data_IF_336888884517
#
_entry.id   IF_336888884517
#
_cell.length_a   1.000
_cell.length_b   1.000
_cell.length_c   1.000
_cell.angle_alpha   90.00
_cell.angle_beta   90.00
_cell.angle_gamma   90.00
#
_symmetry.space_group_name_H-M   'P 1'
#
loop_
_entity.id
_entity.type
_entity.pdbx_description
1 polymer ?
#
# COMPACT_ATOMS: atom_id res chain seq x y z
N UNK A 1 -27.61 61.95 47.71
CA UNK A 1 -28.56 60.46 47.71
C UNK A 1 -28.20 60.08 46.16
N UNK A 2 -26.93 59.14 46.49
CA UNK A 2 -26.31 58.35 45.11
C UNK A 2 -27.49 56.97 44.76
N UNK A 3 -27.72 56.69 43.90
CA UNK A 3 -28.25 55.76 43.21
C UNK A 3 -28.16 55.34 42.21
N UNK A 4 -27.51 54.61 41.25
CA UNK A 4 -27.45 53.36 40.28
C UNK A 4 -27.71 53.70 38.97
N UNK A 5 -26.86 53.42 37.87
CA UNK A 5 -26.91 53.58 36.40
C UNK A 5 -26.48 52.25 36.82
N UNK A 6 -27.28 50.98 36.32
CA UNK A 6 -26.70 49.16 36.12
C UNK A 6 -27.12 49.15 34.61
N UNK A 7 -25.69 49.58 34.26
CA UNK A 7 -25.68 48.98 32.56
C UNK A 7 -25.01 47.57 32.76
N UNK A 8 -25.68 46.77 32.12
CA UNK A 8 -25.85 45.20 32.41
C UNK A 8 -24.42 45.14 31.51
N UNK A 9 -22.94 44.57 31.84
CA UNK A 9 -22.10 44.42 30.88
C UNK A 9 -22.49 43.09 30.32
N UNK A 10 -21.43 43.06 28.73
CA UNK A 10 -21.51 42.08 28.06
C UNK A 10 -21.41 40.50 28.66
N UNK A 11 -22.42 39.83 28.05
CA UNK A 11 -22.18 38.42 27.45
C UNK A 11 -21.64 38.12 26.81
N UNK A 12 -19.95 38.33 26.46
CA UNK A 12 -19.36 37.42 25.37
C UNK A 12 -19.31 36.06 25.51
N UNK A 13 -19.93 35.43 24.59
CA UNK A 13 -20.28 33.65 24.59
C UNK A 13 -18.32 33.59 23.89
N UNK A 14 -17.34 33.29 24.70
CA UNK A 14 -16.47 32.74 24.95
C UNK A 14 -16.92 31.06 24.08
N UNK A 15 -16.82 30.97 23.22
CA UNK A 15 -17.31 29.88 22.29
C UNK A 15 -16.16 29.56 21.53
N UNK A 16 -15.44 27.96 21.54
CA UNK A 16 -15.01 27.29 21.03
C UNK A 16 -13.66 27.51 20.57
N UNK A 17 -12.75 27.94 20.99
CA UNK A 17 -10.83 27.61 20.66
C UNK A 17 -11.10 25.84 20.07
N UNK A 18 -11.23 25.66 18.86
CA UNK A 18 -11.32 24.63 18.41
C UNK A 18 -10.03 23.73 19.09
N UNK A 19 -9.60 22.96 19.55
CA UNK A 19 -8.72 21.73 20.45
C UNK A 19 -8.53 21.01 19.28
N UNK A 20 -7.40 21.23 18.23
CA UNK A 20 -6.47 21.04 16.90
C UNK A 20 -6.17 19.89 17.81
N UNK A 21 -6.36 18.81 18.31
CA UNK A 21 -5.58 17.94 19.14
C UNK A 21 -6.09 16.48 18.84
N UNK A 22 -5.12 15.74 18.01
CA UNK A 22 -5.31 14.58 18.16
C UNK A 22 -5.03 13.72 18.78
N UNK A 23 -5.86 12.62 19.84
CA UNK A 23 -5.58 11.64 20.55
C UNK A 23 -5.88 10.66 19.96
N UNK A 24 -4.99 9.45 19.55
CA UNK A 24 -5.28 7.92 19.43
C UNK A 24 -5.15 7.14 20.79
N UNK A 25 -6.28 6.58 21.01
CA UNK A 25 -6.31 5.86 22.14
C UNK A 25 -5.09 4.34 21.77
N UNK A 26 -4.76 3.70 22.83
CA UNK A 26 -3.88 2.52 23.04
C UNK A 26 -4.21 1.06 21.76
N UNK A 27 -3.88 1.09 21.26
CA UNK A 27 -4.15 -0.34 20.02
C UNK A 27 -5.54 -0.15 19.10
N UNK A 28 -5.29 1.16 19.17
CA UNK A 28 -6.88 1.91 18.06
C UNK A 28 -6.19 2.17 16.45
N UNK A 29 -7.29 2.51 15.29
CA UNK A 29 -6.98 3.27 14.18
C UNK A 29 -7.32 4.35 14.32
N UNK A 30 -7.44 5.21 14.02
CA UNK A 30 -7.71 6.83 13.91
C UNK A 30 -7.12 7.33 12.52
N UNK A 31 -8.11 7.30 11.78
CA UNK A 31 -8.43 7.84 10.57
C UNK A 31 -8.14 9.66 10.88
N UNK A 32 -6.94 10.65 10.06
CA UNK A 32 -7.04 11.90 10.57
C UNK A 32 -8.30 12.13 9.47
N UNK A 33 -9.07 13.65 10.20
CA UNK A 33 -10.48 14.02 9.18
C UNK A 33 -9.90 15.09 8.21
N UNK A 34 -9.45 15.15 7.07
CA UNK A 34 -8.47 15.63 6.41
C UNK A 34 -9.48 16.11 5.08
N UNK A 35 -10.58 17.30 5.05
CA UNK A 35 -11.23 17.83 4.21
C UNK A 35 -10.42 18.91 3.40
N UNK A 36 -8.94 19.32 3.67
CA UNK A 36 -8.12 19.95 2.27
C UNK A 36 -6.84 18.99 2.31
N UNK A 37 -6.31 19.92 1.66
CA UNK A 37 -4.80 19.25 1.60
C UNK A 37 -3.51 20.01 2.23
N UNK A 38 -3.59 20.72 2.98
CA UNK A 38 -2.78 21.11 4.20
C UNK A 38 -3.25 21.36 5.27
N UNK A 39 -3.09 20.61 6.58
CA UNK A 39 -3.56 20.32 7.63
C UNK A 39 -2.46 21.33 9.02
N UNK A 40 -3.43 21.93 10.04
CA UNK A 40 -2.39 22.42 11.07
C UNK A 40 -2.91 21.72 12.10
N UNK A 41 -1.94 21.17 13.22
CA UNK A 41 -2.63 20.11 14.54
C UNK A 41 -1.38 20.76 15.32
N UNK A 42 -2.05 21.25 16.63
CA UNK A 42 -1.58 21.77 17.99
C UNK A 42 -0.59 20.44 18.56
N UNK A 43 -1.46 19.38 18.37
CA UNK A 43 -0.57 18.44 19.70
C UNK A 43 -1.51 17.12 18.74
N UNK A 44 -0.37 16.03 18.27
CA UNK A 44 -0.44 14.70 17.97
C UNK A 44 -0.40 13.95 19.40
N UNK A 45 -0.89 13.09 19.84
CA UNK A 45 -0.66 12.02 20.73
C UNK A 45 -0.82 10.34 19.78
N UNK A 46 -0.38 9.90 19.58
CA UNK A 46 -0.57 8.38 19.17
C UNK A 46 -0.08 7.21 20.29
N UNK A 47 -1.16 6.57 20.96
CA UNK A 47 -0.57 5.93 22.22
C UNK A 47 -0.23 4.57 21.87
N UNK A 48 0.14 3.59 22.79
CA UNK A 48 1.12 2.79 22.53
C UNK A 48 0.56 1.60 21.88
N UNK A 49 1.49 1.00 20.47
CA UNK A 49 0.28 -0.25 19.58
C UNK A 49 -0.21 0.83 18.64
N UNK A 50 -0.86 2.26 18.86
CA UNK A 50 -2.28 2.87 18.16
C UNK A 50 -1.59 3.10 17.08
N UNK A 51 -2.32 3.54 15.97
CA UNK A 51 -2.05 4.20 14.66
C UNK A 51 -3.03 4.86 14.38
N UNK A 52 -1.94 5.80 13.47
CA UNK A 52 -2.91 7.28 13.09
C UNK A 52 -2.58 7.25 11.33
N UNK A 53 -3.71 7.43 10.73
CA UNK A 53 -3.48 6.83 9.29
C UNK A 53 -3.96 9.19 8.27
N UNK A 54 -3.21 8.97 7.67
CA UNK A 54 -3.16 10.11 6.74
C UNK A 54 -3.79 9.72 5.66
N UNK A 55 -4.65 10.36 5.18
CA UNK A 55 -5.71 10.69 4.02
C UNK A 55 -3.99 10.83 3.08
N UNK A 56 -4.19 9.89 1.82
CA UNK A 56 -3.54 10.60 0.71
C UNK A 56 -3.65 11.81 -0.47
N UNK A 57 -4.98 12.81 0.08
CA UNK A 57 -5.20 13.50 -0.02
C UNK A 57 -4.24 14.86 0.54
N UNK A 58 -3.69 14.43 1.77
CA UNK A 58 -3.05 15.67 2.56
C UNK A 58 -1.57 15.40 2.32
N UNK A 59 -1.28 16.93 1.55
CA UNK A 59 0.09 17.26 1.47
C UNK A 59 0.89 17.63 2.15
N UNK A 60 0.82 18.52 3.22
CA UNK A 60 1.20 18.79 4.27
C UNK A 60 0.36 19.04 5.30
N UNK A 61 1.63 18.69 6.65
CA UNK A 61 0.82 18.25 7.60
C UNK A 61 1.79 18.70 8.78
N UNK A 62 1.54 20.21 9.34
CA UNK A 62 2.10 21.03 10.36
C UNK A 62 1.59 20.68 11.93
N UNK A 63 2.52 19.90 12.37
CA UNK A 63 2.26 19.78 13.81
C UNK A 63 3.10 20.41 14.75
N UNK A 64 2.61 21.37 15.90
CA UNK A 64 3.23 21.65 16.89
C UNK A 64 4.06 20.71 18.11
N UNK A 65 3.40 20.03 18.25
CA UNK A 65 3.88 18.78 19.31
C UNK A 65 3.12 17.31 18.86
N UNK A 66 4.63 16.76 18.30
CA UNK A 66 4.01 15.13 18.13
C UNK A 66 4.79 14.26 19.54
N UNK A 67 3.67 13.45 19.85
CA UNK A 67 4.18 12.24 20.99
C UNK A 67 3.53 10.89 20.05
N UNK A 68 4.61 10.18 19.37
CA UNK A 68 4.32 8.83 19.59
C UNK A 68 4.93 8.01 20.41
N UNK A 69 4.08 7.08 21.02
CA UNK A 69 4.41 6.03 22.12
C UNK A 69 4.93 4.92 21.92
N UNK A 70 5.57 4.17 22.67
CA UNK A 70 6.26 2.95 21.92
C UNK A 70 5.45 2.02 21.03
N UNK A 71 6.12 1.29 19.76
CA UNK A 71 5.65 1.08 18.76
C UNK A 71 4.24 1.79 18.18
N UNK A 72 4.06 2.96 17.92
CA UNK A 72 2.83 3.82 17.67
C UNK A 72 3.24 3.98 16.03
N UNK A 73 2.51 3.96 15.47
CA UNK A 73 2.54 4.17 14.05
C UNK A 73 1.54 5.31 13.39
N UNK A 74 2.31 5.77 12.40
CA UNK A 74 1.92 6.93 11.63
C UNK A 74 1.85 6.06 9.89
N UNK A 75 0.61 5.87 9.27
CA UNK A 75 0.47 5.68 8.36
C UNK A 75 0.04 6.55 7.69
N UNK A 76 0.96 6.40 6.26
CA UNK A 76 0.51 6.96 5.34
C UNK A 76 -0.36 6.61 4.02
N UNK A 77 -1.24 6.46 3.55
CA UNK A 77 -2.10 6.52 2.56
C UNK A 77 -1.38 6.27 1.08
N UNK A 78 -0.99 5.43 0.59
CA UNK A 78 -0.76 5.64 -0.91
C UNK A 78 -1.22 6.66 -1.59
N UNK A 79 -0.18 7.57 -2.37
CA UNK A 79 -0.51 8.90 -3.23
C UNK A 79 0.67 9.28 -3.98
N UNK A 80 0.53 9.79 -5.14
CA UNK A 80 1.16 10.11 -6.33
C UNK A 80 1.97 11.75 -5.73
N UNK A 81 1.27 12.70 -4.81
CA UNK A 81 2.04 13.87 -4.07
C UNK A 81 2.92 13.52 -3.25
N UNK A 82 3.76 13.79 -3.14
CA UNK A 82 4.93 13.86 -1.64
C UNK A 82 4.02 14.28 -0.18
N UNK A 83 4.19 14.24 0.60
CA UNK A 83 3.85 14.74 1.44
C UNK A 83 4.90 15.09 2.47
N UNK A 84 4.58 16.45 3.62
CA UNK A 84 5.30 17.15 3.96
C UNK A 84 5.11 17.10 5.41
N UNK A 85 5.88 16.94 6.23
CA UNK A 85 5.31 16.49 7.38
C UNK A 85 6.55 17.46 8.13
N UNK A 86 5.94 18.76 8.77
CA UNK A 86 6.65 19.56 9.78
C UNK A 86 6.36 19.95 11.75
N UNK A 87 7.33 18.79 11.92
CA UNK A 87 6.90 18.73 13.52
C UNK A 87 7.51 19.84 14.22
N UNK A 88 7.56 20.75 15.33
CA UNK A 88 7.96 21.22 15.97
C UNK A 88 8.13 20.82 16.84
N UNK A 89 8.16 20.30 17.59
CA UNK A 89 8.63 19.50 19.01
C UNK A 89 7.78 18.19 19.10
N UNK A 90 8.30 17.41 19.86
CA UNK A 90 7.82 15.90 20.22
C UNK A 90 8.65 14.87 20.90
N UNK A 91 8.06 13.67 20.41
CA UNK A 91 8.57 12.15 20.86
C UNK A 91 7.91 11.64 20.31
N UNK A 92 9.56 10.51 19.59
CA UNK A 92 9.26 9.44 18.94
C UNK A 92 9.63 8.20 19.93
N UNK A 93 9.17 7.63 20.32
CA UNK A 93 9.24 6.28 21.47
C UNK A 93 10.18 5.05 20.62
N UNK A 94 10.85 4.19 21.24
CA UNK A 94 11.52 2.97 20.35
C UNK A 94 9.63 2.24 20.07
N UNK A 95 10.27 1.58 18.71
CA UNK A 95 9.46 0.98 17.70
C UNK A 95 8.61 1.69 16.63
N UNK A 96 9.10 3.33 17.18
CA UNK A 96 7.88 3.94 16.42
C UNK A 96 8.01 3.78 14.64
N UNK A 97 7.07 3.72 13.61
CA UNK A 97 6.75 3.40 12.53
C UNK A 97 6.40 4.89 11.66
N UNK A 98 7.14 5.29 10.75
CA UNK A 98 6.53 6.32 9.40
C UNK A 98 6.49 5.36 8.43
N UNK A 99 5.05 4.64 8.17
CA UNK A 99 4.72 4.10 6.90
C UNK A 99 3.98 4.59 6.15
N UNK A 100 4.34 5.18 4.78
CA UNK A 100 4.31 5.52 3.34
C UNK A 100 4.41 4.37 2.28
N UNK A 101 3.94 3.20 2.30
CA UNK A 101 4.12 1.89 1.41
C UNK A 101 3.20 2.26 0.25
N UNK A 102 3.88 1.80 -1.10
CA UNK A 102 2.38 1.69 -1.85
C UNK A 102 1.95 0.32 -1.98
N UNK A 103 0.85 0.90 -2.83
CA UNK A 103 -0.47 -0.23 -2.28
C UNK A 103 0.46 -1.45 -3.28
N UNK A 104 -0.09 -2.97 -3.24
CA UNK A 104 -0.05 -4.03 -4.15
C UNK A 104 -0.70 -3.80 -5.46
N UNK A 105 0.10 -4.11 -6.36
CA UNK A 105 -1.12 -4.51 -7.60
C UNK A 105 -2.39 -5.97 -7.54
N UNK A 106 -3.00 -5.84 -8.32
CA UNK A 106 -4.48 -6.65 -8.60
C UNK A 106 -4.54 -6.31 -10.37
N UNK A 107 -5.43 -7.04 -10.74
CA UNK A 107 -5.94 -7.74 -12.28
C UNK A 107 -6.47 -6.31 -12.91
N UNK A 108 -6.63 -4.76 -11.95
CA UNK A 108 -7.24 -4.24 -12.36
C UNK A 108 -6.20 -2.92 -11.86
N UNK A 109 -5.48 -2.74 -11.14
CA UNK A 109 -4.55 -1.99 -10.86
C UNK A 109 -3.36 -2.37 -10.93
N UNK A 110 -2.08 -1.42 -11.34
CA UNK A 110 -0.81 -1.80 -11.06
C UNK A 110 -0.46 -1.76 -9.67
N UNK A 111 0.75 -1.58 -9.06
CA UNK A 111 1.13 -1.29 -7.78
C UNK A 111 1.83 -0.25 -7.91
N UNK A 112 1.62 0.84 -6.56
CA UNK A 112 1.89 2.02 -6.66
C UNK A 112 3.38 2.58 -6.04
N UNK A 113 3.63 3.06 -6.36
CA UNK A 113 5.06 3.65 -5.72
C UNK A 113 4.91 3.49 -4.18
N UNK A 114 5.74 3.39 -3.76
CA UNK A 114 6.13 4.59 -2.00
C UNK A 114 6.01 6.11 -2.32
N UNK A 115 5.23 6.34 -1.40
CA UNK A 115 4.81 7.96 -1.10
C UNK A 115 5.60 8.74 -0.78
N UNK A 116 6.40 9.33 -1.44
CA UNK A 116 7.62 10.55 -1.35
C UNK A 116 7.75 11.20 -0.33
N UNK A 117 7.93 11.14 0.96
CA UNK A 117 7.98 12.03 2.20
C UNK A 117 9.04 12.96 2.34
N UNK A 118 8.54 14.29 2.45
CA UNK A 118 9.50 15.49 3.51
C UNK A 118 9.69 15.46 5.14
N UNK A 119 10.82 14.81 5.72
CA UNK A 119 10.25 14.83 7.29
C UNK A 119 10.88 16.38 7.54
N UNK A 120 10.62 17.05 8.31
CA UNK A 120 11.19 18.37 9.29
C UNK A 120 11.09 17.85 10.55
N UNK A 121 11.79 17.80 10.89
CA UNK A 121 11.69 17.36 12.87
C UNK A 121 12.41 18.50 13.22
N UNK A 122 12.04 19.60 13.96
CA UNK A 122 12.82 20.80 14.32
C UNK A 122 12.94 20.51 16.08
N UNK A 123 12.59 20.09 17.00
CA UNK A 123 12.99 19.89 18.34
C UNK A 123 12.17 18.07 19.12
N UNK A 124 12.62 17.36 17.88
CA UNK A 124 11.80 15.93 18.19
C UNK A 124 13.13 14.98 19.26
N UNK A 125 12.73 14.44 20.18
CA UNK A 125 13.36 13.12 20.56
C UNK A 125 13.06 12.23 19.75
N UNK A 126 14.01 11.53 19.30
CA UNK A 126 13.82 10.17 18.62
C UNK A 126 14.33 8.81 19.16
N UNK A 127 13.84 7.70 19.59
CA UNK A 127 14.43 6.26 19.75
C UNK A 127 14.25 5.28 18.48
N UNK A 128 14.08 4.27 19.12
CA UNK A 128 14.01 3.40 17.42
C UNK A 128 12.99 3.88 16.41
N UNK A 129 13.34 4.36 15.53
CA UNK A 129 12.28 4.95 14.44
C UNK A 129 12.84 4.43 13.10
N UNK A 130 11.81 3.29 12.86
CA UNK A 130 11.07 3.21 11.21
C UNK A 130 10.73 3.76 10.62
N UNK A 131 11.20 4.13 9.37
CA UNK A 131 10.46 4.65 7.89
C UNK A 131 10.67 3.82 6.95
N UNK A 132 9.45 3.62 6.70
CA UNK A 132 8.92 2.67 5.95
C UNK A 132 8.31 3.28 4.50
N UNK A 133 9.30 3.18 3.27
CA UNK A 133 8.53 3.86 2.09
C UNK A 133 8.54 3.05 0.89
N UNK A 134 8.56 1.45 0.71
CA UNK A 134 9.14 0.44 -0.26
C UNK A 134 7.63 0.61 -1.06
N UNK A 135 8.05 0.07 -2.43
CA UNK A 135 7.28 0.16 -3.33
C UNK A 135 6.42 -1.04 -2.98
N UNK A 136 4.79 -0.89 -4.00
CA UNK A 136 4.12 -1.52 -3.64
C UNK A 136 4.32 -3.22 -4.42
N UNK A 137 4.06 -4.42 -3.98
CA UNK A 137 4.49 -5.60 -5.15
C UNK A 137 3.35 -5.93 -6.34
N UNK A 138 4.26 -5.86 -7.20
CA UNK A 138 3.81 -6.43 -8.65
C UNK A 138 2.44 -7.41 -8.81
N UNK A 139 1.34 -7.02 -9.43
CA UNK A 139 0.27 -7.95 -9.58
C UNK A 139 0.49 -9.05 -10.22
N UNK A 140 0.09 -10.49 -9.79
CA UNK A 140 0.41 -11.47 -10.91
C UNK A 140 -0.06 -11.70 -11.88
N UNK A 141 0.67 -12.74 -12.98
CA UNK A 141 0.27 -13.02 -13.94
C UNK A 141 -1.70 -13.53 -13.91
N UNK A 142 -2.22 -13.48 -14.78
CA UNK A 142 -3.66 -14.48 -15.25
C UNK A 142 -2.79 -16.16 -15.19
N UNK A 143 -3.13 -17.03 -14.76
CA UNK A 143 -3.23 -18.22 -15.15
C UNK A 143 -4.11 -18.78 -16.25
N UNK A 144 -3.27 -19.55 -16.65
CA UNK A 144 -4.05 -19.65 -18.19
C UNK A 144 -4.70 -20.72 -18.16
N UNK A 145 -5.95 -21.09 -19.23
CA UNK A 145 -7.14 -21.44 -19.41
C UNK A 145 -6.58 -23.25 -19.78
N UNK A 146 -7.39 -23.90 -19.44
CA UNK A 146 -7.37 -25.39 -19.34
C UNK A 146 -7.85 -25.75 -20.88
N UNK A 147 -7.28 -26.52 -21.74
CA UNK A 147 -7.41 -26.89 -22.80
C UNK A 147 -8.86 -28.10 -22.93
N UNK A 148 -9.97 -27.69 -23.77
CA UNK A 148 -10.92 -28.88 -23.82
C UNK A 148 -10.85 -30.81 -24.31
N UNK A 149 -11.56 -31.21 -23.28
CA UNK A 149 -10.87 -32.56 -23.80
C UNK A 149 -11.41 -32.90 -24.92
N UNK A 150 -10.70 -33.55 -26.10
CA UNK A 150 -11.65 -34.62 -26.87
C UNK A 150 -12.56 -35.36 -26.93
N UNK A 151 -13.31 -35.54 -28.48
CA UNK A 151 -14.14 -35.87 -28.35
C UNK A 151 -14.26 -36.99 -29.29
N UNK A 152 -14.41 -38.64 -28.71
CA UNK A 152 -14.60 -39.71 -30.08
C UNK A 152 -15.65 -39.49 -30.41
N UNK A 153 -15.56 -39.88 -31.84
CA UNK A 153 -16.35 -39.61 -33.21
C UNK A 153 -17.93 -40.82 -32.71
N UNK A 154 -18.89 -40.24 -32.46
CA UNK A 154 -20.44 -41.16 -32.67
C UNK A 154 -20.41 -42.14 -33.10
N UNK A 155 -21.15 -43.27 -32.50
CA UNK A 155 -21.22 -44.26 -33.66
C UNK A 155 -22.63 -44.52 -34.92
N UNK A 156 -23.02 -43.26 -34.83
CA UNK A 156 -24.32 -43.06 -36.16
C UNK A 156 -23.65 -42.60 -36.93
N UNK A 157 -23.50 -40.95 -36.22
CA UNK A 157 -22.56 -40.01 -37.29
C UNK A 157 -21.71 -38.92 -36.78
N UNK A 158 -20.57 -38.58 -37.47
CA UNK A 158 -19.77 -37.23 -36.66
C UNK A 158 -18.20 -37.87 -36.58
N UNK A 159 -16.73 -37.21 -36.74
CA UNK A 159 -15.48 -37.32 -37.08
C UNK A 159 -15.31 -37.37 -35.23
N UNK A 160 -14.09 -37.57 -34.96
CA UNK A 160 -13.47 -37.37 -33.49
C UNK A 160 -13.76 -35.98 -33.72
N UNK A 161 -12.96 -35.38 -32.47
CA UNK A 161 -12.43 -34.01 -32.79
C UNK A 161 -11.28 -33.82 -31.59
N UNK A 162 -9.95 -33.25 -32.14
CA UNK A 162 -8.82 -33.28 -31.10
C UNK A 162 -9.67 -32.25 -29.94
N UNK A 163 -8.26 -32.50 -28.90
CA UNK A 163 -8.79 -32.03 -27.91
C UNK A 163 -7.98 -30.10 -27.82
N UNK A 164 -8.17 -29.09 -27.38
CA UNK A 164 -7.86 -27.75 -26.95
C UNK A 164 -6.80 -28.11 -26.54
N UNK A 165 -5.56 -27.27 -27.03
CA UNK A 165 -4.53 -26.49 -26.24
C UNK A 165 -4.67 -25.99 -24.95
N UNK A 166 -3.95 -26.46 -23.68
CA UNK A 166 -4.13 -25.39 -22.65
C UNK A 166 -3.69 -24.03 -22.69
N UNK A 167 -3.77 -22.46 -22.69
CA UNK A 167 -3.42 -21.37 -22.76
C UNK A 167 -2.19 -21.53 -21.86
N UNK A 168 -1.14 -20.09 -22.27
CA UNK A 168 0.15 -19.97 -21.51
C UNK A 168 -0.18 -19.16 -20.36
N UNK A 169 0.24 -19.12 -19.33
CA UNK A 169 -0.13 -18.24 -18.06
C UNK A 169 0.74 -16.77 -18.58
N UNK A 170 -0.14 -15.73 -17.99
CA UNK A 170 0.70 -14.27 -18.64
C UNK A 170 1.97 -14.26 -17.72
N UNK A 171 2.55 -13.29 -17.65
CA UNK A 171 3.75 -13.00 -17.09
C UNK A 171 3.04 -11.49 -15.90
N UNK A 172 3.93 -12.04 -14.90
CA UNK A 172 3.61 -11.07 -13.46
C UNK A 172 4.02 -9.82 -13.88
N UNK A 173 3.62 -8.75 -13.44
CA UNK A 173 3.19 -7.06 -13.39
C UNK A 173 4.59 -6.76 -12.82
N UNK A 174 6.03 -5.99 -13.19
CA UNK A 174 6.80 -4.79 -12.43
C UNK A 174 6.09 -4.71 -10.95
N UNK A 175 6.72 -4.91 -10.49
CA UNK A 175 7.03 -3.93 -8.64
C UNK A 175 7.09 -2.63 -8.99
N UNK A 176 6.65 -1.60 -7.99
CA UNK A 176 6.38 -0.47 -7.95
C UNK A 176 7.83 0.14 -7.54
N UNK A 177 8.50 1.52 -7.70
CA UNK A 177 9.99 1.80 -7.09
C UNK A 177 9.47 2.35 -5.53
N UNK A 178 10.73 2.26 -4.74
CA UNK A 178 10.31 2.83 -3.30
C UNK A 178 10.47 4.52 -3.51
N UNK A 179 9.89 5.20 -2.60
CA UNK A 179 9.76 6.29 -2.19
C UNK A 179 11.21 7.21 -2.74
N UNK A 180 10.66 8.36 -2.36
CA UNK A 180 11.80 9.43 -1.97
C UNK A 180 11.84 9.71 -0.42
N UNK A 181 12.88 9.84 0.26
CA UNK A 181 12.52 10.22 1.89
C UNK A 181 13.44 11.55 2.09
N UNK A 182 13.13 12.79 2.05
CA UNK A 182 14.22 13.78 2.52
C UNK A 182 13.80 14.50 4.38
N UNK A 183 15.39 14.05 5.09
CA UNK A 183 14.90 14.37 6.31
C UNK A 183 15.08 15.92 6.08
N UNK A 184 14.98 16.60 7.20
CA UNK A 184 15.09 18.19 7.11
C UNK A 184 15.40 18.52 8.80
N UNK A 185 16.40 18.47 9.47
CA UNK A 185 16.83 17.86 10.90
C UNK A 185 17.65 18.71 11.44
N UNK A 186 17.76 19.06 12.72
CA UNK A 186 19.23 19.70 13.09
C UNK A 186 20.50 18.81 13.20
N UNK A 187 21.43 19.89 13.02
CA UNK A 187 22.63 19.00 13.27
C UNK A 187 23.39 18.12 14.17
N UNK A 188 22.66 17.92 15.32
CA UNK A 188 22.30 17.35 16.62
C UNK A 188 21.52 16.17 16.63
N UNK A 189 20.68 16.27 15.48
CA UNK A 189 19.75 15.06 15.50
C UNK A 189 20.16 13.63 15.07
N UNK A 190 20.13 12.49 15.96
CA UNK A 190 21.19 11.07 16.03
C UNK A 190 20.03 10.23 14.64
N UNK A 191 20.80 10.44 13.76
CA UNK A 191 19.91 9.73 12.31
C UNK A 191 20.52 8.11 12.42
N UNK A 192 21.28 8.37 13.47
CA UNK A 192 21.94 6.34 13.68
C UNK A 192 20.95 5.68 14.34
N UNK A 193 19.87 5.92 15.07
CA UNK A 193 18.79 5.10 15.27
C UNK A 193 17.28 5.46 14.56
N UNK A 194 17.64 5.65 13.36
CA UNK A 194 16.55 6.09 12.25
C UNK A 194 16.76 4.90 11.16
N UNK A 195 15.97 3.89 10.90
CA UNK A 195 16.10 2.94 9.96
C UNK A 195 15.19 3.30 9.03
N UNK A 196 15.71 3.10 7.43
CA UNK A 196 14.94 3.80 6.42
C UNK A 196 15.14 2.91 5.25
N UNK A 197 13.71 2.17 4.99
CA UNK A 197 13.19 1.54 4.20
C UNK A 197 12.85 1.67 2.90
N UNK A 198 13.29 1.89 1.67
CA UNK A 198 13.34 2.51 0.47
C UNK A 198 13.21 1.63 -0.57
N UNK A 199 13.05 0.07 -0.38
CA UNK A 199 13.16 -1.10 -1.54
C UNK A 199 11.94 -1.34 -2.25
N UNK A 200 12.53 -1.27 -3.58
CA UNK A 200 11.50 -1.41 -4.36
C UNK A 200 10.49 -2.48 -4.41
N UNK A 201 9.14 -2.48 -4.55
CA UNK A 201 8.71 -3.66 -4.83
C UNK A 201 8.82 -4.69 -5.41
N UNK A 202 8.94 -6.30 -5.06
CA UNK A 202 8.88 -7.20 -5.39
C UNK A 202 7.86 -7.21 -6.91
N UNK A 203 8.14 -8.33 -8.15
CA UNK A 203 7.38 -8.38 -8.73
C UNK A 203 6.12 -9.60 -8.98
N UNK A 204 5.63 -9.22 -9.50
CA UNK A 204 4.26 -10.21 -9.49
C UNK A 204 4.55 -11.46 -9.79
N UNK A 205 4.24 -12.69 -9.30
CA UNK A 205 4.06 -13.71 -9.70
C UNK A 205 3.87 -14.04 -11.18
N UNK A 206 4.56 -15.09 -11.75
CA UNK A 206 4.17 -15.86 -12.57
C UNK A 206 2.97 -16.44 -13.07
N UNK A 207 2.14 -16.16 -13.77
CA UNK A 207 0.65 -17.51 -14.17
C UNK A 207 1.11 -18.57 -14.52
N UNK A 208 -0.15 -19.13 -13.83
CA UNK A 208 0.21 -20.75 -14.43
C UNK A 208 -0.04 -21.16 -15.83
N UNK A 209 0.49 -22.25 -16.21
CA UNK A 209 -0.05 -22.96 -17.53
C UNK A 209 -0.99 -23.43 -17.76
N UNK A 210 -1.79 -23.17 -18.41
CA UNK A 210 -3.12 -24.05 -18.25
C UNK A 210 -2.51 -25.88 -19.02
N UNK A 211 -3.55 -26.88 -18.44
CA UNK A 211 -3.42 -27.84 -18.72
C UNK A 211 -3.77 -28.56 -20.32
N UNK A 212 -3.43 -29.54 -21.32
CA UNK A 212 -3.56 -29.84 -22.27
C UNK A 212 -5.08 -30.29 -21.97
N UNK A 213 -5.77 -30.38 -22.54
CA UNK A 213 -7.21 -31.05 -22.87
C UNK A 213 -6.73 -32.46 -23.12
N UNK A 214 -8.04 -34.06 -22.39
CA UNK A 214 -7.13 -35.16 -22.59
C UNK A 214 -7.95 -35.28 -23.66
N UNK A 215 -6.97 -36.49 -24.09
CA UNK A 215 -7.70 -37.35 -25.16
C UNK A 215 -8.39 -38.01 -24.84
N UNK A 216 -9.44 -38.53 -26.25
CA UNK A 216 -10.40 -39.40 -25.48
C UNK A 216 -10.31 -40.64 -26.22
N UNK A 217 -10.51 -41.90 -25.76
CA UNK A 217 -10.63 -43.11 -26.48
C UNK A 217 -11.15 -43.32 -27.47
N UNK A 218 -10.90 -44.74 -27.95
CA UNK A 218 -11.66 -44.78 -29.05
C UNK A 218 -12.83 -45.88 -28.49
N UNK A 219 -13.91 -45.62 -29.39
CA UNK A 219 -15.43 -46.16 -29.25
C UNK A 219 -15.84 -47.79 -29.85
N UNK A 220 -16.13 -48.34 -28.86
CA UNK A 220 -16.40 -49.84 -29.52
C UNK A 220 -17.90 -49.57 -29.76
N UNK A 221 -18.72 -49.67 -31.33
CA UNK A 221 -19.92 -49.67 -31.93
C UNK A 221 -20.10 -50.79 -31.85
N UNK A 222 -21.05 -51.21 -32.11
CA UNK A 222 -21.65 -53.49 -32.01
C UNK A 222 -21.17 -53.92 -33.74
N UNK A 223 -20.99 -53.29 -34.49
CA UNK A 223 -20.04 -53.94 -36.01
C UNK A 223 -18.87 -53.41 -36.23
N UNK A 224 -17.95 -52.25 -35.30
CA UNK A 224 -16.87 -51.40 -36.07
C UNK A 224 -16.56 -50.90 -34.65
N UNK A 225 -15.06 -50.33 -34.59
CA UNK A 225 -14.96 -49.30 -33.63
C UNK A 225 -14.22 -47.98 -33.94
N UNK A 226 -14.68 -46.73 -33.70
CA UNK A 226 -14.27 -45.34 -33.89
C UNK A 226 -12.56 -44.56 -33.28
N UNK A 227 -12.02 -43.89 -33.84
CA UNK A 227 -10.73 -43.85 -33.36
C UNK A 227 -10.89 -42.61 -32.12
N UNK A 228 -10.23 -42.41 -31.29
CA UNK A 228 -10.10 -41.37 -30.27
C UNK A 228 -9.61 -39.93 -31.12
N UNK A 229 -10.17 -39.24 -30.37
CA UNK A 229 -9.14 -37.28 -30.66
C UNK A 229 -8.03 -37.45 -29.46
N UNK A 230 -6.92 -37.21 -30.50
CA UNK A 230 -5.68 -36.69 -29.91
C UNK A 230 -5.86 -35.29 -28.67
N UNK A 231 -4.88 -35.59 -27.67
CA UNK A 231 -4.89 -34.88 -26.99
C UNK A 231 -3.76 -33.33 -27.13
N UNK A 232 -4.53 -32.71 -26.20
CA UNK A 232 -3.95 -30.99 -26.74
C UNK A 232 -2.21 -31.19 -26.13
N UNK A 233 -1.46 -29.80 -26.20
CA UNK A 233 -0.30 -29.54 -25.72
C UNK A 233 -0.37 -28.35 -24.37
N UNK A 234 0.15 -28.54 -23.23
CA UNK A 234 -0.01 -27.46 -22.49
C UNK A 234 0.23 -26.32 -23.06
N UNK A 235 0.40 -25.53 -22.05
CA UNK A 235 0.52 -24.22 -22.15
C UNK A 235 1.92 -23.82 -21.73
N UNK A 236 2.77 -22.67 -21.58
CA UNK A 236 3.78 -22.19 -21.06
C UNK A 236 3.46 -21.62 -19.75
N UNK A 237 4.31 -21.78 -18.86
CA UNK A 237 4.33 -20.67 -17.80
C UNK A 237 4.47 -19.05 -18.27
N UNK A 238 3.92 -18.23 -17.69
CA UNK A 238 4.88 -16.99 -17.97
C UNK A 238 5.81 -16.81 -17.05
N UNK A 239 6.61 -15.48 -17.17
CA UNK A 239 7.66 -15.00 -16.27
C UNK A 239 7.31 -14.34 -15.21
N UNK A 240 7.90 -14.46 -14.39
CA UNK A 240 7.73 -13.46 -12.67
C UNK A 240 8.13 -11.71 -13.50
N UNK A 241 7.17 -11.05 -12.86
CA UNK A 241 7.79 -9.53 -13.25
C UNK A 241 9.28 -9.12 -12.30
N UNK A 242 9.81 -8.00 -13.14
CA UNK A 242 10.92 -7.79 -12.99
C UNK A 242 10.38 -6.53 -11.00
N UNK A 243 11.28 -6.64 -10.25
CA UNK A 243 11.34 -5.84 -9.50
C UNK A 243 11.69 -4.52 -9.66
N UNK A 244 10.75 -3.59 -8.92
CA UNK A 244 10.96 -2.02 -8.59
C UNK A 244 12.32 -1.49 -8.10
N UNK A 245 12.92 -0.30 -8.95
CA UNK A 245 14.09 0.21 -8.86
C UNK A 245 13.56 0.56 -7.01
N UNK A 246 15.02 0.55 -6.16
CA UNK A 246 15.07 1.34 -4.97
C UNK A 246 14.72 2.66 -5.21
N UNK A 247 14.03 3.04 -3.70
CA UNK A 247 13.76 5.09 -3.33
C UNK A 247 15.29 5.53 -2.68
N UNK A 248 15.71 6.54 -2.53
CA UNK A 248 16.44 7.69 -2.09
C UNK A 248 16.19 8.19 -0.59
N UNK A 249 17.41 8.40 0.38
CA UNK A 249 17.35 8.95 1.27
C UNK A 249 17.94 10.21 0.71
N UNK A 250 17.92 11.39 1.28
CA UNK A 250 18.59 12.81 1.11
C UNK A 250 18.00 13.33 2.96
N UNK A 251 19.35 13.75 3.23
CA UNK A 251 19.29 14.59 4.84
C UNK A 251 20.01 15.79 4.79
N UNK A 252 18.87 16.77 4.65
CA UNK A 252 19.68 17.91 5.00
C UNK A 252 19.61 18.49 6.42
N UNK A 253 20.99 18.92 6.87
CA UNK A 253 20.68 19.55 8.44
C UNK A 253 20.82 21.36 8.05
N UNK A 254 19.81 21.67 9.46
CA UNK A 254 20.29 23.16 9.32
C UNK A 254 20.22 23.38 10.87
#
# INVERSE_FOLDING_TARGET
>A
MRRVLGVLLLAAPLGCLAADSVNVEPNTVLRLPAKGDSLTLERVSVAEQGALLIPARVRELRIGHLELAKNARLGVFPGQQALHIDVREGRLADGSVIAAQGASGSFQKPASAGRDLVLRLQNVAVGDLLVDVRGGVGAPGLDGLDGANARAAGCLWGGSRPAGNGENGADGQPGAPGGKVRFEVPQDFPMEVVRVRLEGGVGGAAGKPGKAGAKSGPRNCMVYSTTGGAAGKPGQPGVEGPRGSDGRLDVVRF
#
